data_IF_015722355505
#
_entry.id   IF_015722355505
#
_cell.length_a   1.000
_cell.length_b   1.000
_cell.length_c   1.000
_cell.angle_alpha   90.00
_cell.angle_beta   90.00
_cell.angle_gamma   90.00
#
_symmetry.space_group_name_H-M   'P 1'
#
loop_
_entity.id
_entity.type
_entity.pdbx_description
1 polymer ?
#
# COMPACT_ATOMS: atom_id res chain seq x y z
N UNK A 1 19.64 -20.09 8.11
CA UNK A 1 17.75 -20.91 8.15
C UNK A 1 17.32 -20.20 7.11
N UNK A 2 16.30 -20.82 5.99
CA UNK A 2 15.57 -20.35 4.92
C UNK A 2 14.37 -19.58 5.49
N UNK A 3 13.78 -19.93 6.68
CA UNK A 3 13.00 -18.71 7.16
C UNK A 3 13.26 -17.59 6.92
N UNK A 4 14.93 -17.17 7.57
CA UNK A 4 14.98 -15.73 7.81
C UNK A 4 14.93 -15.08 6.80
N UNK A 5 15.04 -15.17 5.09
CA UNK A 5 14.80 -14.44 4.34
C UNK A 5 13.83 -13.76 3.46
N UNK A 6 13.64 -12.77 3.03
CA UNK A 6 12.73 -12.34 2.71
C UNK A 6 12.77 -11.65 1.31
N UNK A 7 11.81 -12.15 0.22
CA UNK A 7 12.05 -12.25 -0.90
C UNK A 7 11.97 -10.28 -1.37
N UNK A 8 12.95 -9.69 -1.84
CA UNK A 8 12.87 -8.12 -1.87
C UNK A 8 12.88 -8.29 -3.45
N UNK A 9 11.78 -7.34 -3.87
CA UNK A 9 11.83 -6.86 -5.53
C UNK A 9 13.35 -5.66 -5.80
N UNK A 10 13.33 -4.48 -4.59
CA UNK A 10 14.08 -3.37 -4.99
C UNK A 10 14.00 -2.40 -3.35
N UNK A 11 14.76 -1.87 -3.75
CA UNK A 11 15.03 -0.63 -2.56
C UNK A 11 15.06 1.05 -2.87
N UNK A 12 14.33 1.99 -2.41
CA UNK A 12 13.92 3.31 -2.28
C UNK A 12 14.84 4.28 -1.24
N UNK A 13 15.98 4.61 -1.56
CA UNK A 13 16.22 5.35 0.21
C UNK A 13 15.73 6.32 -0.36
N UNK A 14 15.08 7.40 0.62
CA UNK A 14 14.49 8.64 0.69
C UNK A 14 13.43 8.57 0.17
N UNK A 15 12.35 7.99 0.22
CA UNK A 15 11.20 7.93 0.05
C UNK A 15 10.14 9.22 0.52
N UNK A 16 9.42 9.50 -0.30
CA UNK A 16 8.61 10.48 0.77
C UNK A 16 7.36 10.25 0.32
N UNK A 17 6.65 9.23 -0.60
CA UNK A 17 5.52 9.10 -0.39
C UNK A 17 4.51 7.88 0.05
N UNK A 18 5.53 7.28 1.03
CA UNK A 18 5.08 6.07 1.35
C UNK A 18 5.30 6.26 2.72
N UNK A 19 4.27 6.82 3.07
CA UNK A 19 4.54 7.06 4.93
C UNK A 19 4.77 8.54 5.36
N UNK A 20 4.95 8.91 6.54
CA UNK A 20 5.52 10.19 6.86
C UNK A 20 7.09 10.10 7.21
N UNK A 21 7.65 11.21 6.82
CA UNK A 21 8.95 11.47 6.82
C UNK A 21 9.63 10.94 5.67
N UNK A 22 10.99 11.04 5.99
CA UNK A 22 12.14 10.17 4.74
C UNK A 22 11.94 8.62 5.13
N UNK A 23 11.95 8.00 4.26
CA UNK A 23 11.88 6.84 4.54
C UNK A 23 12.39 5.66 3.52
N UNK A 24 12.79 4.38 3.85
CA UNK A 24 13.50 3.68 3.35
C UNK A 24 12.72 2.91 3.20
N UNK A 25 12.36 2.64 1.23
CA UNK A 25 10.93 2.24 1.10
C UNK A 25 12.13 0.38 0.02
N UNK A 26 11.11 -1.15 1.25
CA UNK A 26 12.00 -1.93 0.66
C UNK A 26 10.48 -2.77 -0.12
N UNK A 27 10.31 -2.91 -1.31
CA UNK A 27 9.82 -3.55 -2.23
C UNK A 27 9.63 -4.66 -2.66
N UNK A 28 8.64 -5.75 -1.68
CA UNK A 28 8.80 -6.78 -1.63
C UNK A 28 8.33 -7.89 -3.26
N UNK A 29 8.72 -9.02 -3.19
CA UNK A 29 8.48 -9.38 -4.30
C UNK A 29 6.93 -10.40 -3.77
N UNK A 30 5.81 -10.46 -5.17
CA UNK A 30 4.73 -11.24 -4.96
C UNK A 30 3.33 -10.67 -4.68
N UNK A 31 2.59 -10.70 -5.27
CA UNK A 31 1.17 -9.86 -5.23
C UNK A 31 0.23 -11.54 -5.43
N UNK A 32 -1.03 -11.39 -4.88
CA UNK A 32 -2.58 -12.11 -5.71
C UNK A 32 -3.11 -10.61 -6.24
N UNK A 33 -2.96 -10.14 -6.20
CA UNK A 33 -3.49 -8.63 -7.37
C UNK A 33 -3.41 -8.79 -8.54
N UNK A 34 -4.27 -8.62 -9.34
CA UNK A 34 -3.99 -7.73 -10.46
C UNK A 34 -4.27 -6.54 -11.48
N UNK A 35 -4.21 -5.74 -10.56
CA UNK A 35 -4.63 -3.61 -10.60
C UNK A 35 -4.06 -3.79 -12.04
N UNK A 36 -5.40 -3.38 -13.00
CA UNK A 36 -5.08 -3.08 -14.60
C UNK A 36 -3.90 -1.91 -14.38
N UNK A 37 -4.18 -0.70 -13.23
CA UNK A 37 -3.09 0.30 -13.51
C UNK A 37 -1.29 0.16 -12.49
N UNK A 38 -0.89 -1.38 -12.06
CA UNK A 38 -0.17 -1.62 -11.00
C UNK A 38 1.08 -0.67 -12.01
N UNK A 39 1.70 0.38 -11.16
CA UNK A 39 3.01 0.81 -11.50
C UNK A 39 3.93 -0.39 -11.13
N UNK A 40 4.14 -1.76 -10.97
CA UNK A 40 5.29 -2.20 -10.56
C UNK A 40 4.75 -3.88 -10.49
N UNK A 41 3.94 -4.16 -12.14
CA UNK A 41 4.12 -5.30 -12.54
C UNK A 41 4.84 -6.91 -12.35
N UNK A 42 6.05 -6.20 -12.24
CA UNK A 42 7.41 -6.75 -12.69
C UNK A 42 7.38 -7.82 -10.62
N UNK A 43 6.52 -7.04 -9.77
CA UNK A 43 6.58 -7.51 -8.77
C UNK A 43 5.47 -8.60 -8.45
N UNK A 44 4.92 -8.89 -9.40
CA UNK A 44 3.86 -9.61 -9.44
C UNK A 44 3.85 -11.51 -8.83
N UNK A 45 5.36 -11.76 -9.59
CA UNK A 45 5.46 -13.22 -9.91
C UNK A 45 6.16 -13.32 -8.32
N UNK A 46 5.32 -14.62 -8.05
CA UNK A 46 6.23 -14.60 -6.54
C UNK A 46 7.26 -15.38 -6.36
N UNK A 47 7.89 -15.89 -8.10
CA UNK A 47 9.42 -16.24 -7.99
C UNK A 47 10.24 -15.27 -8.48
N UNK A 48 9.92 -13.89 -8.58
CA UNK A 48 10.88 -13.02 -8.81
C UNK A 48 11.23 -12.44 -7.74
N UNK A 49 12.59 -11.59 -7.56
CA UNK A 49 12.96 -10.54 -6.77
C UNK A 49 14.33 -11.89 -6.27
N UNK A 50 14.90 -11.10 -5.06
CA UNK A 50 16.03 -11.72 -4.49
C UNK A 50 15.88 -12.35 -2.84
N UNK A 51 15.83 -13.30 -2.35
CA UNK A 51 16.00 -14.07 -1.18
C UNK A 51 17.34 -13.05 -0.46
N UNK A 52 16.34 -11.78 0.79
CA UNK A 52 17.38 -11.40 1.29
C UNK A 52 17.78 -11.74 3.04
N UNK A 53 18.59 -11.72 3.61
CA UNK A 53 18.78 -11.94 5.06
C UNK A 53 18.06 -10.72 5.79
N UNK A 54 16.76 -10.94 6.48
CA UNK A 54 16.11 -9.90 7.52
C UNK A 54 17.50 -8.71 8.19
N UNK A 55 18.33 -9.75 8.54
CA UNK A 55 19.43 -8.74 9.21
C UNK A 55 20.36 -7.87 8.05
N UNK A 56 20.03 -7.88 7.08
CA UNK A 56 20.80 -6.92 6.08
C UNK A 56 20.09 -5.90 5.84
N UNK A 57 18.85 -5.98 5.92
CA UNK A 57 17.32 -5.13 5.60
C UNK A 57 17.39 -4.41 7.55
N UNK A 58 17.53 -4.73 8.10
CA UNK A 58 17.81 -4.16 9.49
C UNK A 58 19.17 -3.32 9.87
N UNK A 59 20.40 -3.82 8.88
CA UNK A 59 21.72 -3.18 9.01
C UNK A 59 21.33 -1.63 8.26
N UNK A 60 20.66 -2.12 6.79
CA UNK A 60 20.60 -0.67 6.12
C UNK A 60 19.47 0.66 6.76
N UNK A 61 18.64 -0.18 7.42
CA UNK A 61 17.87 0.53 8.02
C UNK A 61 18.32 1.47 9.12
N UNK A 62 19.01 0.38 10.15
CA UNK A 62 19.94 1.38 11.15
C UNK A 62 20.75 2.41 10.11
N UNK A 63 21.74 1.99 9.56
CA UNK A 63 22.48 3.37 9.12
C UNK A 63 21.65 4.16 8.32
N UNK A 64 20.56 4.36 7.66
CA UNK A 64 19.68 5.62 7.54
C UNK A 64 18.72 6.14 8.83
N UNK A 65 19.45 5.71 9.89
CA UNK A 65 18.17 6.25 11.06
C UNK A 65 18.44 7.33 11.20
N UNK A 66 19.52 7.99 10.92
CA UNK A 66 19.77 9.61 11.00
C UNK A 66 19.35 10.46 9.99
N UNK A 67 18.58 10.25 9.06
CA UNK A 67 17.92 10.60 7.62
C UNK A 67 16.43 10.75 8.23
N UNK A 68 15.71 9.83 8.88
CA UNK A 68 14.44 9.60 9.21
C UNK A 68 14.00 10.38 10.09
N UNK A 69 14.88 11.25 10.87
CA UNK A 69 14.26 12.40 11.95
C UNK A 69 13.15 11.77 12.57
N UNK A 70 12.36 12.93 13.04
CA UNK A 70 11.34 12.76 13.83
C UNK A 70 9.93 11.32 13.58
N UNK A 71 9.72 11.97 12.14
CA UNK A 71 8.81 11.14 11.37
C UNK A 71 9.18 9.75 10.36
N UNK A 72 10.14 9.99 10.17
CA UNK A 72 10.39 8.99 9.11
C UNK A 72 10.87 7.34 9.75
N UNK A 73 11.38 6.99 8.73
CA UNK A 73 11.31 5.38 9.09
C UNK A 73 11.61 4.06 8.16
N UNK A 74 11.18 3.09 8.14
CA UNK A 74 10.98 2.16 7.13
C UNK A 74 9.94 1.77 6.43
N UNK A 75 9.02 1.49 5.36
CA UNK A 75 8.05 1.09 4.29
C UNK A 75 8.48 -0.19 3.68
N UNK A 76 7.28 -1.20 3.85
CA UNK A 76 7.73 -2.48 3.39
C UNK A 76 6.02 -2.31 2.34
N UNK A 77 6.37 -1.88 1.16
CA UNK A 77 5.89 -1.91 0.16
C UNK A 77 5.75 -3.20 -1.03
N UNK A 78 5.40 -2.30 -2.52
CA UNK A 78 6.04 -3.27 -3.88
C UNK A 78 4.98 -3.83 -4.37
N UNK A 79 4.69 -5.45 -4.06
CA UNK A 79 3.73 -6.42 -4.61
C UNK A 79 2.87 -6.07 -3.48
N UNK A 80 2.43 -7.38 -2.50
CA UNK A 80 1.68 -7.41 -1.59
C UNK A 80 2.70 -7.53 -0.09
N UNK A 81 3.35 -7.41 1.15
CA UNK A 81 4.04 -7.60 1.80
C UNK A 81 3.38 -7.85 2.69
N UNK A 82 1.58 -8.90 3.08
CA UNK A 82 1.63 -9.84 3.86
C UNK A 82 1.77 -10.99 3.68
N UNK A 83 2.00 -11.10 2.52
CA UNK A 83 2.51 -12.89 1.66
C UNK A 83 3.31 -13.35 2.00
N UNK A 84 4.65 -12.32 2.71
CA UNK A 84 5.67 -12.57 3.90
C UNK A 84 5.64 -12.56 5.33
N UNK A 85 4.45 -12.26 5.42
CA UNK A 85 4.54 -11.83 7.11
C UNK A 85 4.97 -12.54 7.95
N UNK A 86 5.04 -14.05 8.18
CA UNK A 86 6.23 -15.18 8.56
C UNK A 86 7.74 -14.38 9.02
N UNK A 87 8.05 -14.07 7.59
CA UNK A 87 9.35 -13.90 7.56
C UNK A 87 9.66 -12.53 7.91
N UNK A 88 8.80 -11.74 7.74
CA UNK A 88 8.93 -9.86 8.37
C UNK A 88 8.44 -9.98 9.94
N UNK A 89 7.85 -10.49 10.73
CA UNK A 89 7.75 -10.38 11.97
C UNK A 89 8.88 -10.28 12.85
N UNK A 90 9.52 -11.58 12.79
CA UNK A 90 10.91 -11.38 13.35
C UNK A 90 11.74 -9.81 13.45
N UNK A 91 11.90 -9.49 11.76
CA UNK A 91 12.39 -8.49 11.32
C UNK A 91 11.90 -7.54 11.84
N UNK A 92 9.77 -7.09 12.08
CA UNK A 92 9.41 -6.29 12.26
C UNK A 92 10.11 -5.47 14.08
N UNK A 93 10.46 -7.07 14.77
CA UNK A 93 10.81 -6.92 16.15
C UNK A 93 11.82 -6.39 16.71
N UNK A 94 12.85 -6.66 15.87
CA UNK A 94 14.27 -6.00 15.61
C UNK A 94 14.07 -4.61 15.22
N UNK A 95 13.06 -4.04 14.14
CA UNK A 95 13.01 -2.77 14.00
C UNK A 95 12.53 -1.97 14.75
N UNK A 96 11.54 -2.58 15.89
CA UNK A 96 11.32 -1.76 16.89
C UNK A 96 12.24 -1.72 17.98
N UNK A 97 12.99 -2.87 18.10
CA UNK A 97 14.02 -2.77 19.19
C UNK A 97 14.82 -1.71 18.93
N UNK A 98 14.96 -1.15 17.82
CA UNK A 98 15.98 -0.25 17.46
C UNK A 98 15.71 1.32 17.51
N UNK A 99 13.85 1.49 17.75
CA UNK A 99 13.58 2.25 17.91
C UNK A 99 13.33 3.24 16.17
N UNK A 100 13.22 2.43 15.35
CA UNK A 100 12.70 2.49 13.91
C UNK A 100 11.26 2.60 13.82
N UNK A 101 10.33 3.57 13.27
CA UNK A 101 9.37 3.73 12.98
C UNK A 101 8.78 2.65 11.33
N UNK A 102 8.09 1.70 11.79
CA UNK A 102 7.70 0.89 10.99
C UNK A 102 6.28 1.45 9.87
N UNK A 103 6.37 1.38 8.69
CA UNK A 103 4.70 1.41 7.69
C UNK A 103 4.70 0.24 6.99
N UNK A 104 3.60 -0.63 7.14
CA UNK A 104 2.92 -0.96 6.13
C UNK A 104 2.04 -0.77 4.96
N UNK A 105 2.75 -0.72 3.34
CA UNK A 105 1.84 -0.49 2.23
C UNK A 105 1.17 -1.93 2.29
N UNK A 106 0.00 -1.90 2.33
CA UNK A 106 -0.86 -3.35 1.74
C UNK A 106 -2.31 -3.12 0.87
N UNK A 107 -2.56 -4.07 0.14
CA UNK A 107 -4.06 -3.98 -0.45
C UNK A 107 -5.13 -4.82 0.66
N UNK A 108 -4.41 -5.08 1.81
CA UNK A 108 -5.23 -5.61 2.87
C UNK A 108 -6.11 -7.28 2.89
N UNK A 109 -6.20 -7.49 1.80
CA UNK A 109 -6.43 -8.83 1.02
C UNK A 109 -5.79 -10.54 1.36
N UNK A 110 -4.96 -10.30 1.72
CA UNK A 110 -4.57 -11.29 2.83
C UNK A 110 -5.20 -11.39 4.30
N UNK A 111 -5.44 -12.19 4.84
CA UNK A 111 -5.95 -12.67 6.22
C UNK A 111 -5.27 -13.48 6.55
N UNK A 112 -4.53 -14.37 7.61
CA UNK A 112 -4.38 -15.39 8.87
C UNK A 112 -3.59 -14.85 9.77
N UNK A 113 -3.46 -15.67 10.83
CA UNK A 113 -2.60 -15.23 12.46
C UNK A 113 -1.55 -14.45 12.51
N UNK A 114 -0.65 -14.68 11.19
CA UNK A 114 0.63 -13.96 11.00
C UNK A 114 0.21 -12.88 10.29
N UNK A 115 -0.85 -12.76 9.61
CA UNK A 115 -0.61 -11.50 8.81
C UNK A 115 -1.29 -10.47 10.25
N UNK A 116 -1.98 -10.71 11.03
CA UNK A 116 -2.53 -9.93 12.35
C UNK A 116 -1.81 -10.15 13.22
N UNK A 117 -0.58 -10.60 13.36
CA UNK A 117 0.68 -10.82 14.38
C UNK A 117 1.86 -9.11 13.76
N UNK A 118 1.87 -9.22 12.20
CA UNK A 118 2.20 -8.33 11.16
C UNK A 118 1.77 -7.26 11.69
N UNK A 119 0.52 -7.00 11.53
CA UNK A 119 -0.26 -5.73 11.88
C UNK A 119 0.06 -5.17 13.16
N UNK A 120 -0.30 -6.27 14.12
CA UNK A 120 0.31 -5.51 15.24
C UNK A 120 1.58 -4.82 15.67
N UNK A 121 2.37 -5.32 15.27
CA UNK A 121 3.21 -4.83 15.34
C UNK A 121 4.18 -3.57 14.27
N UNK A 122 3.11 -3.26 13.49
CA UNK A 122 3.21 -1.89 12.53
C UNK A 122 2.79 -0.76 13.33
N UNK A 123 3.70 0.34 12.96
CA UNK A 123 3.30 1.60 13.61
C UNK A 123 1.99 2.73 12.73
N UNK A 124 2.03 2.14 11.54
CA UNK A 124 1.47 2.53 10.59
C UNK A 124 1.30 1.88 9.12
N UNK A 125 -0.03 1.76 9.00
CA UNK A 125 -0.69 0.96 8.00
C UNK A 125 -1.32 1.74 6.91
N UNK A 126 -0.98 1.57 5.73
CA UNK A 126 -0.90 2.45 4.36
C UNK A 126 -1.74 1.14 3.64
N UNK A 127 -3.57 1.77 4.12
CA UNK A 127 -4.60 0.38 3.49
C UNK A 127 -4.68 1.00 1.78
N UNK A 128 -4.70 0.26 1.08
CA UNK A 128 -4.84 0.52 -0.43
C UNK A 128 -6.29 0.09 -0.27
N UNK A 129 -7.69 0.66 -0.96
CA UNK A 129 -8.87 0.31 -1.08
C UNK A 129 -8.53 0.99 -2.82
N UNK A 130 -8.66 -0.34 -3.65
CA UNK A 130 -8.97 0.02 -4.88
C UNK A 130 -10.18 0.50 -5.47
N UNK A 131 -10.79 0.01 -5.10
CA UNK A 131 -12.54 0.52 -5.35
C UNK A 131 -13.23 0.08 -3.97
N UNK A 132 -14.48 1.11 -4.13
CA UNK A 132 -15.41 0.12 -2.85
C UNK A 132 -16.25 -0.72 -3.54
N UNK A 133 -16.80 -0.19 -4.85
CA UNK A 133 -18.04 -1.37 -5.29
C UNK A 133 -17.44 -2.88 -6.00
N UNK A 134 -17.45 -3.62 -5.17
CA UNK A 134 -17.11 -4.75 -5.38
C UNK A 134 -17.39 -5.70 -6.82
N UNK A 135 -17.74 -4.97 -7.23
CA UNK A 135 -17.60 -5.82 -8.78
C UNK A 135 -16.78 -4.92 -9.71
N UNK A 136 -16.82 -3.44 -9.69
CA UNK A 136 -15.54 -2.91 -10.18
C UNK A 136 -14.14 -3.02 -9.63
N UNK A 137 -14.56 -3.32 -8.27
CA UNK A 137 -12.80 -3.72 -7.59
C UNK A 137 -12.60 -5.14 -8.30
N UNK A 138 -13.63 -6.15 -8.40
CA UNK A 138 -13.03 -6.89 -9.14
C UNK A 138 -12.59 -6.90 -10.84
N UNK A 139 -12.83 -6.04 -11.34
CA UNK A 139 -12.47 -5.82 -12.52
C UNK A 139 -11.70 -4.88 -12.55
N UNK A 140 -11.29 -4.11 -11.55
CA UNK A 140 -9.98 -3.61 -11.70
C UNK A 140 -8.51 -4.30 -11.00
N UNK A 141 -8.81 -5.42 -10.50
CA UNK A 141 -7.83 -6.01 -9.54
C UNK A 141 -8.08 -7.58 -9.80
N UNK A 142 -9.04 -7.93 -10.19
CA UNK A 142 -9.00 -9.67 -10.31
C UNK A 142 -9.00 -10.08 -9.12
N UNK A 143 -9.50 -9.54 -7.91
CA UNK A 143 -10.12 -9.74 -6.55
C UNK A 143 -11.28 -9.41 -6.02
N UNK A 144 -12.04 -9.68 -5.10
CA UNK A 144 -12.81 -9.48 -3.98
C UNK A 144 -11.90 -8.29 -2.80
N UNK A 145 -12.80 -7.16 -2.87
CA UNK A 145 -12.42 -5.88 -2.21
C UNK A 145 -12.74 -6.37 -0.44
N UNK A 146 -14.11 -7.38 -0.68
CA UNK A 146 -14.53 -8.10 1.23
C UNK A 146 -13.31 -8.27 2.05
N UNK A 147 -12.13 -8.67 1.57
CA UNK A 147 -10.83 -8.60 3.11
C UNK A 147 -10.55 -7.64 2.76
N UNK A 148 -10.42 -6.79 2.03
CA UNK A 148 -9.76 -5.43 2.51
C UNK A 148 -10.24 -4.73 3.44
N UNK A 149 -11.89 -4.49 3.07
CA UNK A 149 -12.57 -4.07 4.06
C UNK A 149 -13.03 -4.44 5.50
N UNK A 150 -12.48 -5.90 5.70
CA UNK A 150 -12.44 -6.38 6.78
C UNK A 150 -11.02 -6.19 7.75
N UNK A 151 -10.19 -5.68 7.09
CA UNK A 151 -8.90 -5.23 7.10
C UNK A 151 -9.08 -4.09 8.06
N UNK A 152 -9.49 -3.08 6.84
CA UNK A 152 -10.08 -2.21 7.79
C UNK A 152 -10.66 -1.91 8.84
N UNK A 153 -11.94 -2.68 8.82
CA UNK A 153 -12.52 -2.91 9.89
C UNK A 153 -11.96 -3.31 11.56
N UNK A 154 -11.36 -4.55 11.15
CA UNK A 154 -9.76 -4.45 12.26
C UNK A 154 -9.19 -3.76 13.16
N UNK A 155 -8.63 -2.81 11.41
CA UNK A 155 -7.77 -1.77 12.19
C UNK A 155 -8.67 -0.86 13.22
N UNK A 156 -9.81 -0.52 12.77
CA UNK A 156 -10.75 0.78 13.67
C UNK A 156 -10.67 -0.35 14.90
N UNK A 157 -11.53 -1.61 14.89
CA UNK A 157 -11.51 -2.55 16.05
C UNK A 157 -10.40 -2.17 17.31
N UNK A 158 -9.44 -2.26 16.28
CA UNK A 158 -7.92 -2.26 17.54
C UNK A 158 -7.07 -0.86 17.91
N UNK A 159 -8.11 -0.10 17.10
CA UNK A 159 -7.49 1.77 17.98
C UNK A 159 -6.35 1.93 16.48
N UNK A 160 -5.90 0.70 15.98
CA UNK A 160 -4.55 1.07 14.83
C UNK A 160 -5.02 2.24 14.21
N UNK A 161 -3.70 3.02 13.84
CA UNK A 161 -3.89 4.19 13.01
C UNK A 161 -3.96 3.19 11.67
N UNK A 162 -4.23 4.00 10.65
CA UNK A 162 -4.03 4.07 8.96
C UNK A 162 -4.12 5.13 8.00
N UNK A 163 -3.73 5.14 7.26
CA UNK A 163 -3.91 6.34 6.14
C UNK A 163 -4.69 5.25 4.79
N UNK A 164 -6.01 5.78 4.44
CA UNK A 164 -6.59 5.18 3.19
C UNK A 164 -5.92 5.72 2.24
N UNK A 165 -5.41 4.97 1.24
CA UNK A 165 -4.73 4.93 0.20
C UNK A 165 -5.93 4.86 -1.33
N UNK A 166 -6.24 5.43 -2.06
CA UNK A 166 -6.92 5.40 -3.36
C UNK A 166 -6.44 5.88 -4.55
N UNK A 167 -6.37 5.16 -5.58
CA UNK A 167 -5.70 5.43 -6.75
C UNK A 167 -6.73 6.02 -7.94
N UNK A 168 -7.07 7.31 -8.00
CA UNK A 168 -8.25 8.13 -8.70
C UNK A 168 -7.98 7.01 -10.50
N UNK A 169 -8.46 6.26 -10.56
CA UNK A 169 -8.08 5.66 -11.87
C UNK A 169 -9.66 5.92 -12.99
N UNK A 170 -9.62 6.80 -13.96
CA UNK A 170 -10.62 7.59 -14.70
C UNK A 170 -11.08 6.75 -15.54
N UNK A 171 -12.76 6.23 -14.95
CA UNK A 171 -13.83 5.50 -15.72
C UNK A 171 -13.52 4.42 -15.09
N UNK A 172 -12.80 4.12 -13.86
CA UNK A 172 -12.51 2.96 -12.98
C UNK A 172 -13.07 2.55 -11.89
N UNK A 173 -12.37 3.89 -11.05
CA UNK A 173 -12.42 3.87 -10.09
C UNK A 173 -12.80 5.40 -9.35
N UNK A 174 -12.86 6.40 -10.19
CA UNK A 174 -13.64 8.13 -9.92
C UNK A 174 -15.15 7.89 -10.22
N UNK A 175 -15.75 7.15 -9.79
CA UNK A 175 -17.46 7.29 -9.88
C UNK A 175 -17.33 7.77 -8.39
N UNK A 176 -18.80 9.14 -8.10
CA UNK A 176 -18.75 9.63 -7.06
C UNK A 176 -20.01 8.95 -6.22
N UNK A 177 -20.65 7.87 -6.91
CA UNK A 177 -21.40 7.15 -6.01
C UNK A 177 -20.63 5.94 -5.24
N UNK A 178 -19.48 5.69 -5.39
CA UNK A 178 -18.40 4.84 -4.53
C UNK A 178 -17.93 5.18 -3.60
N UNK A 179 -17.28 6.48 -4.12
CA UNK A 179 -16.60 7.49 -3.31
C UNK A 179 -17.33 7.65 -2.16
N UNK A 180 -18.97 8.30 -1.89
CA UNK A 180 -19.85 8.50 -0.92
C UNK A 180 -20.35 7.00 -0.50
N UNK A 181 -20.64 5.82 -0.92
CA UNK A 181 -20.68 4.89 -0.52
C UNK A 181 -19.32 4.63 0.40
N UNK A 182 -18.54 4.83 0.49
CA UNK A 182 -16.73 4.83 0.92
C UNK A 182 -17.28 5.32 2.15
N UNK A 183 -17.07 6.76 1.73
CA UNK A 183 -17.30 7.78 2.78
C UNK A 183 -18.35 7.54 3.94
N UNK A 184 -19.23 7.09 3.88
CA UNK A 184 -21.05 6.86 4.63
C UNK A 184 -20.29 5.63 5.70
N UNK A 185 -19.23 4.89 5.15
CA UNK A 185 -19.17 3.71 5.67
C UNK A 185 -17.99 3.92 6.43
N UNK A 186 -17.05 4.36 6.21
CA UNK A 186 -15.21 4.44 6.67
C UNK A 186 -15.73 5.86 7.07
N UNK A 187 -15.79 6.63 6.53
CA UNK A 187 -16.12 8.30 7.60
C UNK A 187 -15.92 8.16 8.78
N UNK A 188 -16.80 7.51 9.51
CA UNK A 188 -16.79 7.15 11.19
C UNK A 188 -15.69 6.83 11.57
N UNK A 189 -14.55 5.91 11.20
CA UNK A 189 -13.30 4.99 11.74
C UNK A 189 -12.64 6.73 12.56
N UNK A 190 -12.55 6.23 13.80
CA UNK A 190 -11.48 7.31 13.90
C UNK A 190 -9.92 6.83 14.00
N UNK A 191 -9.77 5.73 13.58
CA UNK A 191 -8.16 5.09 13.52
C UNK A 191 -7.93 5.71 12.15
N UNK A 192 -8.23 6.04 11.10
CA UNK A 192 -8.32 7.36 9.62
C UNK A 192 -7.19 8.17 9.84
N UNK A 193 -6.03 8.45 10.01
CA UNK A 193 -5.75 9.32 10.31
C UNK A 193 -5.88 10.21 9.09
N UNK A 194 -5.62 9.92 7.66
CA UNK A 194 -5.58 10.62 6.40
C UNK A 194 -6.41 9.89 5.51
N UNK A 195 -6.65 10.50 4.16
CA UNK A 195 -7.06 9.69 3.25
C UNK A 195 -6.24 10.44 2.08
N UNK A 196 -5.29 9.48 0.69
CA UNK A 196 -4.49 10.44 0.12
C UNK A 196 -5.30 9.58 -0.86
N UNK A 197 -5.55 10.77 -2.09
CA UNK A 197 -6.14 10.43 -3.52
C UNK A 197 -4.82 10.69 -4.04
N UNK A 198 -4.09 9.18 -5.09
CA UNK A 198 -2.88 9.07 -5.63
C UNK A 198 -3.60 9.14 -7.17
N UNK A 199 -2.96 10.44 -7.97
CA UNK A 199 -3.68 10.19 -9.29
C UNK A 199 -3.22 9.12 -10.29
N UNK A 200 -4.14 8.70 -10.67
CA UNK A 200 -3.80 7.78 -11.91
C UNK A 200 -2.44 8.02 -12.70
N UNK A 201 -1.27 7.36 -13.06
CA UNK A 201 -0.04 7.93 -14.00
C UNK A 201 0.06 6.37 -14.74
N UNK A 202 0.72 6.26 -15.86
CA UNK A 202 1.01 5.67 -16.79
C UNK A 202 3.06 4.97 -16.43
N UNK A 203 3.26 5.56 -15.41
CA UNK A 203 5.11 5.31 -15.37
C UNK A 203 5.15 3.88 -15.38
N UNK A 204 4.44 3.24 -14.90
CA UNK A 204 4.88 1.50 -14.74
C UNK A 204 4.81 0.83 -16.26
N UNK A 205 4.42 1.84 -17.21
CA UNK A 205 3.67 0.89 -18.93
C UNK A 205 4.98 0.44 -19.46
N UNK A 206 6.20 1.22 -19.07
CA UNK A 206 7.21 0.62 -20.18
C UNK A 206 8.13 -1.01 -18.92
N UNK A 207 7.28 -1.22 -17.78
CA UNK A 207 7.28 -2.54 -17.35
C UNK A 207 6.97 -3.58 -18.22
N UNK A 208 5.39 -3.56 -18.80
CA UNK A 208 4.67 -4.60 -19.17
C UNK A 208 5.31 -4.74 -20.83
N UNK A 209 6.04 -3.55 -21.33
CA UNK A 209 6.19 -3.60 -22.52
C UNK A 209 7.81 -4.77 -22.46
N UNK A 210 8.46 -4.46 -21.36
CA UNK A 210 9.76 -5.29 -21.65
C UNK A 210 9.42 -6.69 -20.50
N UNK A 211 8.24 -7.05 -20.14
CA UNK A 211 7.63 -8.57 -19.77
C UNK A 211 6.86 -9.31 -20.53
N UNK A 212 6.97 -8.34 -21.58
CA UNK A 212 5.92 -8.91 -23.08
C UNK A 212 4.66 -8.81 -22.94
N UNK A 213 3.74 -7.95 -21.60
CA UNK A 213 2.48 -7.68 -21.42
C UNK A 213 1.82 -6.90 -21.75
N UNK A 214 0.29 -7.15 -22.21
CA UNK A 214 -0.41 -5.97 -22.75
C UNK A 214 -0.84 -5.05 -21.22
N UNK A 215 -0.79 -3.89 -21.52
CA UNK A 215 -0.72 -2.66 -20.95
C UNK A 215 -2.98 -2.57 -21.15
N UNK A 216 -3.41 -3.02 -19.96
CA UNK A 216 -4.69 -2.92 -20.18
C UNK A 216 -5.48 -1.46 -20.09
N UNK A 217 -5.03 -0.17 -19.36
CA UNK A 217 -5.38 0.79 -19.40
C UNK A 217 -4.87 1.91 -20.56
N UNK A 218 -4.37 1.54 -21.83
CA UNK A 218 -3.46 2.37 -23.23
C UNK A 218 -4.49 3.67 -23.45
N UNK A 219 -5.98 3.33 -23.23
CA UNK A 219 -6.87 4.45 -23.82
C UNK A 219 -7.06 5.80 -22.91
N UNK A 220 -6.60 5.06 -21.70
CA UNK A 220 -7.09 5.73 -20.38
C UNK A 220 -5.98 6.46 -20.25
N UNK A 221 -6.41 8.29 -20.11
CA UNK A 221 -5.63 9.41 -19.48
C UNK A 221 -5.40 9.65 -18.23
N UNK A 222 -4.32 10.37 -18.04
CA UNK A 222 -4.24 10.82 -16.43
C UNK A 222 -5.37 11.70 -16.03
N UNK A 223 -5.07 12.19 -14.57
CA UNK A 223 -6.84 12.98 -14.01
C UNK A 223 -5.92 14.26 -14.54
N UNK A 224 -7.65 14.98 -15.02
CA UNK A 224 -7.17 16.34 -14.64
C UNK A 224 -7.24 16.93 -13.67
N UNK A 225 -6.81 18.17 -13.28
CA UNK A 225 -6.71 19.19 -12.22
C UNK A 225 -8.22 18.96 -11.74
N UNK A 226 -9.22 19.39 -12.46
CA UNK A 226 -10.37 19.34 -12.11
C UNK A 226 -10.99 18.03 -11.90
N UNK A 227 -10.74 16.92 -11.80
CA UNK A 227 -10.93 15.76 -11.59
C UNK A 227 -11.03 15.30 -10.04
N UNK A 228 -9.37 15.79 -9.97
CA UNK A 228 -8.72 15.30 -8.94
C UNK A 228 -9.49 16.72 -7.14
N UNK A 229 -9.72 18.01 -7.79
CA UNK A 229 -10.69 18.77 -6.94
C UNK A 229 -11.33 18.38 -6.47
N UNK A 230 -12.52 17.58 -7.57
CA UNK A 230 -14.01 17.13 -7.23
C UNK A 230 -13.69 16.27 -6.32
N UNK A 231 -12.91 15.18 -6.88
CA UNK A 231 -12.71 14.19 -6.23
C UNK A 231 -11.83 14.30 -4.08
N UNK A 232 -11.39 15.36 -4.59
CA UNK A 232 -10.51 15.94 -3.24
C UNK A 232 -12.30 17.05 -2.32
N UNK A 233 -12.57 17.38 -2.92
CA UNK A 233 -13.73 17.87 -2.67
C UNK A 233 -15.17 16.91 -1.70
N UNK A 234 -15.20 15.65 -3.01
CA UNK A 234 -15.94 14.46 -2.20
C UNK A 234 -15.35 13.70 -1.13
N UNK A 235 -14.08 13.57 -1.15
CA UNK A 235 -13.50 12.66 -0.05
C UNK A 235 -13.64 13.87 1.12
N UNK A 236 -13.18 14.88 0.81
CA UNK A 236 -13.57 15.83 2.52
C UNK A 236 -14.85 16.14 3.10
N UNK A 237 -15.80 15.59 2.61
CA UNK A 237 -17.40 15.18 3.01
C UNK A 237 -17.45 14.18 4.56
N UNK A 238 -16.10 13.54 3.89
CA UNK A 238 -16.48 12.24 4.74
C UNK A 238 -15.02 12.44 5.82
N UNK A 239 -14.18 12.45 5.27
CA UNK A 239 -12.61 12.79 6.14
C UNK A 239 -12.02 13.69 6.20
N UNK A 240 -11.93 14.18 7.73
CA UNK A 240 -11.07 15.50 8.57
C UNK A 240 -9.62 15.56 7.39
N UNK A 241 -8.71 15.30 7.05
CA UNK A 241 -7.67 14.85 6.66
C UNK A 241 -7.39 14.11 4.83
N UNK A 242 -7.47 15.07 3.93
CA UNK A 242 -7.35 14.82 2.61
C UNK A 242 -6.14 14.74 1.85
N UNK A 243 -5.24 14.58 1.50
CA UNK A 243 -4.29 14.82 0.62
C UNK A 243 -4.52 14.13 -1.22
N UNK A 244 -3.90 15.37 -1.92
CA UNK A 244 -3.77 14.66 -3.38
C UNK A 244 -2.43 14.94 -3.58
N UNK A 245 -1.88 13.54 -3.80
CA UNK A 245 -0.31 13.58 -3.71
C UNK A 245 0.18 13.55 -5.29
#
# INVERSE_FOLDING_TARGET
CIRDRINVHSYESMGTFDGPGLRLVVFLQGCPFRCLYCANPDTIDVKGGTPTPAGEILQMAVSQKAFFGKKGGITFSGGEPTLQAEALIPLFKDLKANGIHICLDTNGGIWNDKVEELLSLTDLVLLDIKEFNPERHCTLTGRSNEQTLRTAAWLEQQGHPFWLRYVLVPGYSDFEEDIRNMGEQLGKYQSIQRVEILPYHRLGVHKYEAMGWDYQLKEVVENTPAQLERAEKLFKEYFPTVVVN
#
